data_IF_978137686618
#
_entry.id   IF_978137686618
#
_cell.length_a   1.000
_cell.length_b   1.000
_cell.length_c   1.000
_cell.angle_alpha   90.00
_cell.angle_beta   90.00
_cell.angle_gamma   90.00
#
_symmetry.space_group_name_H-M   'P 1'
#
loop_
_entity.id
_entity.type
_entity.pdbx_description
1 polymer ?
#
# COMPACT_ATOMS: atom_id res chain seq x y z
N UNK A 1 10.22 2.94 9.73
CA UNK A 1 8.70 2.88 9.89
C UNK A 1 8.53 1.34 9.21
N UNK A 2 7.65 0.35 10.10
CA UNK A 2 6.83 -0.75 9.02
C UNK A 2 6.30 -0.40 8.59
N UNK A 3 5.35 -1.22 7.37
CA UNK A 3 4.22 -0.59 6.64
C UNK A 3 3.14 -0.78 7.34
N UNK A 4 2.55 -0.72 8.24
CA UNK A 4 1.44 -0.52 9.35
C UNK A 4 1.97 0.67 9.49
N UNK A 5 3.14 1.36 10.10
CA UNK A 5 3.23 2.62 10.68
C UNK A 5 2.79 3.96 9.60
N UNK A 6 3.44 3.33 8.38
CA UNK A 6 3.12 3.81 7.56
C UNK A 6 1.77 4.40 6.81
N UNK A 7 1.29 3.63 6.95
CA UNK A 7 -0.26 3.39 6.51
C UNK A 7 -1.10 4.18 7.56
N UNK A 8 -0.64 3.97 8.58
CA UNK A 8 -1.30 4.54 9.83
C UNK A 8 -1.25 6.25 9.69
N UNK A 9 0.28 6.81 9.52
CA UNK A 9 0.98 7.76 9.32
C UNK A 9 0.09 8.41 8.04
N UNK A 10 0.23 7.97 6.89
CA UNK A 10 -0.56 8.43 5.66
C UNK A 10 -1.98 8.69 6.12
N UNK A 11 -2.88 7.85 6.74
CA UNK A 11 -3.89 7.93 6.58
C UNK A 11 -4.20 9.26 7.67
N UNK A 12 -3.38 9.45 8.93
CA UNK A 12 -3.91 10.38 9.60
C UNK A 12 -3.37 11.68 8.91
N UNK A 13 -2.48 11.62 7.99
CA UNK A 13 -2.41 12.92 7.12
C UNK A 13 -3.41 13.75 6.26
N UNK A 14 -3.79 12.28 5.64
CA UNK A 14 -5.38 12.30 4.88
C UNK A 14 -6.77 12.80 5.50
N UNK A 15 -6.45 12.69 7.19
CA UNK A 15 -7.19 13.18 7.87
C UNK A 15 -8.78 12.55 8.37
N UNK A 16 -8.03 10.79 7.97
CA UNK A 16 -9.36 9.93 8.06
C UNK A 16 -9.57 9.62 10.07
N UNK A 17 -10.99 9.53 9.76
CA UNK A 17 -11.31 8.97 11.27
C UNK A 17 -10.34 8.20 11.80
N UNK A 18 -9.90 8.55 13.44
CA UNK A 18 -9.22 7.46 13.77
C UNK A 18 -9.62 6.06 14.05
N UNK A 19 -10.79 6.09 14.12
CA UNK A 19 -11.27 4.29 14.58
C UNK A 19 -11.61 3.78 13.11
N UNK A 20 -11.60 4.71 11.88
CA UNK A 20 -11.57 3.84 10.63
C UNK A 20 -9.87 3.33 9.72
N UNK A 21 -9.20 4.32 10.71
CA UNK A 21 -7.50 4.18 10.08
C UNK A 21 -7.09 2.54 10.52
N UNK A 22 -7.26 2.19 11.52
CA UNK A 22 -6.95 0.13 11.36
C UNK A 22 -7.55 -0.16 10.47
N UNK A 23 -8.49 -0.35 10.52
CA UNK A 23 -9.82 -0.92 9.71
C UNK A 23 -8.90 -0.82 7.95
N UNK A 24 -9.18 0.34 7.56
CA UNK A 24 -8.15 1.03 5.98
C UNK A 24 -6.87 0.35 6.18
N UNK A 25 -6.43 0.24 7.31
CA UNK A 25 -4.44 -0.10 7.07
C UNK A 25 -4.46 -1.46 6.95
N UNK A 26 -5.28 -2.44 7.41
CA UNK A 26 -5.74 -3.43 7.51
C UNK A 26 -6.16 -4.41 5.67
N UNK A 27 -6.82 -3.77 5.55
CA UNK A 27 -7.80 -3.90 3.91
C UNK A 27 -6.21 -3.49 3.35
N UNK A 28 -6.18 -2.52 3.29
CA UNK A 28 -4.97 -1.56 2.04
C UNK A 28 -4.13 -3.30 2.04
N UNK A 29 -4.06 -3.42 3.61
CA UNK A 29 -2.28 -4.26 3.57
C UNK A 29 -2.57 -5.88 2.89
N UNK A 30 -3.73 -6.18 3.27
CA UNK A 30 -3.99 -7.07 2.55
C UNK A 30 -4.36 -6.96 0.86
N UNK A 31 -5.10 -6.51 0.88
CA UNK A 31 -5.14 -5.80 -0.66
C UNK A 31 -3.63 -6.16 -1.68
N UNK A 32 -2.72 -5.17 -1.03
CA UNK A 32 -0.80 -5.38 -1.34
C UNK A 32 -0.47 -6.52 -1.31
N UNK A 33 -0.83 -7.32 -0.31
CA UNK A 33 -0.34 -9.13 -0.28
C UNK A 33 0.79 -8.61 0.36
N UNK A 34 0.73 -7.75 1.37
CA UNK A 34 1.66 -7.45 2.63
C UNK A 34 1.21 -7.72 4.20
N UNK A 35 0.37 -8.35 4.15
CA UNK A 35 -0.28 -8.71 6.10
C UNK A 35 1.06 -9.50 6.80
N UNK A 36 1.87 -10.28 6.13
CA UNK A 36 2.32 -10.94 6.75
C UNK A 36 3.68 -10.27 7.10
N UNK A 37 3.81 -9.38 6.70
CA UNK A 37 5.42 -8.29 6.40
C UNK A 37 4.43 -7.41 7.33
N UNK A 38 3.46 -7.11 7.79
CA UNK A 38 2.95 -5.22 7.98
C UNK A 38 4.51 -5.08 9.45
N UNK A 39 4.68 -5.95 10.12
CA UNK A 39 5.29 -5.12 11.31
C UNK A 39 6.63 -5.06 11.17
N UNK A 40 7.37 -5.63 9.53
CA UNK A 40 8.48 -5.40 9.65
C UNK A 40 9.14 -3.77 9.10
N UNK A 41 9.92 -3.77 8.80
CA UNK A 41 10.68 -2.51 8.80
C UNK A 41 10.71 -2.27 6.84
N UNK A 42 10.11 -1.29 6.51
CA UNK A 42 9.65 -1.04 4.95
C UNK A 42 11.34 -0.99 4.16
N UNK A 43 12.57 -0.24 5.33
CA UNK A 43 13.72 -0.32 4.38
C UNK A 43 14.36 -2.00 4.30
N UNK A 44 14.08 -2.92 4.69
CA UNK A 44 14.18 -4.59 4.73
C UNK A 44 13.28 -4.94 3.55
N UNK A 45 12.35 -4.56 2.68
CA UNK A 45 11.63 -4.83 2.03
C UNK A 45 12.33 -4.83 0.62
N UNK A 46 12.33 -5.96 -0.16
CA UNK A 46 12.13 -5.76 -1.78
C UNK A 46 11.73 -4.73 -2.59
N UNK A 47 12.42 -4.88 -3.37
CA UNK A 47 11.85 -3.33 -4.66
C UNK A 47 10.39 -3.29 -4.82
N UNK A 48 9.95 -4.88 -5.01
CA UNK A 48 8.70 -4.73 -5.42
C UNK A 48 7.47 -4.81 -4.38
N UNK A 49 7.94 -5.23 -3.09
CA UNK A 49 7.39 -4.90 -1.85
C UNK A 49 6.95 -3.58 -1.04
N UNK A 50 8.04 -2.57 -1.65
CA UNK A 50 8.44 -1.53 -1.48
C UNK A 50 7.60 -0.64 -2.26
N UNK A 51 7.34 -1.13 -3.96
CA UNK A 51 6.73 -0.49 -4.81
C UNK A 51 4.75 -0.74 -4.60
N UNK A 52 4.66 -2.07 -4.13
CA UNK A 52 3.21 -2.83 -3.47
C UNK A 52 2.65 -1.48 -2.17
N UNK A 53 3.98 -1.45 -1.26
CA UNK A 53 3.37 -0.48 -0.04
C UNK A 53 3.21 0.71 -0.90
N UNK A 54 4.07 1.35 -1.86
CA UNK A 54 3.44 3.05 -2.62
C UNK A 54 2.73 3.03 -3.06
N UNK A 55 2.03 1.84 -3.60
CA UNK A 55 0.24 1.30 -3.93
C UNK A 55 -0.72 1.13 -3.11
N UNK A 56 -0.58 0.92 -2.08
CA UNK A 56 -1.04 1.25 -0.83
C UNK A 56 -1.56 2.40 -0.07
N UNK A 57 -0.27 3.11 -0.38
CA UNK A 57 0.04 4.80 0.22
C UNK A 57 -1.30 5.33 -0.86
N UNK A 58 -1.02 5.81 -2.09
CA UNK A 58 -2.04 6.24 -2.90
C UNK A 58 -3.29 5.67 -2.78
N UNK A 59 -3.49 4.50 -2.31
CA UNK A 59 -4.98 4.12 -2.30
C UNK A 59 -5.67 4.57 -1.16
N UNK A 60 -5.36 5.10 0.05
CA UNK A 60 -5.17 5.40 1.31
C UNK A 60 -6.61 6.86 1.26
N UNK A 61 -8.16 6.56 1.51
CA UNK A 61 -8.94 7.22 1.83
C UNK A 61 -9.88 7.36 0.45
N UNK A 62 -9.73 5.89 -0.51
CA UNK A 62 -10.54 5.82 -1.25
C UNK A 62 -10.75 6.92 -2.50
N UNK A 63 -9.33 7.43 -2.85
CA UNK A 63 -9.26 8.33 -4.26
C UNK A 63 -9.78 8.34 -5.17
N UNK A 64 -10.71 9.47 -5.59
CA UNK A 64 -11.21 8.99 -7.29
C UNK A 64 -9.98 9.10 -8.64
N UNK A 65 -8.83 9.26 -8.18
CA UNK A 65 -8.09 9.49 -9.03
C UNK A 65 -6.69 9.19 -8.57
N UNK A 66 -6.01 8.76 -8.95
CA UNK A 66 -4.45 8.21 -8.81
C UNK A 66 -3.65 8.43 -9.54
N UNK A 67 -2.85 9.26 -9.85
CA UNK A 67 -1.43 9.06 -10.74
C UNK A 67 -0.24 8.73 -9.89
N UNK A 68 0.27 7.64 -10.62
CA UNK A 68 1.39 6.61 -10.53
C UNK A 68 2.67 6.52 -11.69
N UNK A 69 3.21 6.76 -11.38
CA UNK A 69 4.36 7.14 -12.26
C UNK A 69 5.54 5.92 -11.71
N UNK A 70 5.17 5.41 -13.24
CA UNK A 70 6.35 4.13 -13.31
C UNK A 70 5.45 3.10 -12.36
N UNK A 71 4.92 2.91 -11.93
CA UNK A 71 3.74 1.49 -10.62
C UNK A 71 4.31 0.46 -10.63
N UNK A 72 5.06 -0.25 -11.95
CA UNK A 72 5.53 -1.24 -12.00
C UNK A 72 7.07 -1.88 -12.37
N UNK A 73 7.94 -0.78 -12.90
CA UNK A 73 9.52 -0.73 -13.41
C UNK A 73 9.80 -1.44 -12.50
N UNK A 74 10.38 -2.62 -12.48
CA UNK A 74 11.90 -3.40 -11.72
C UNK A 74 10.51 -4.98 -11.36
N UNK A 75 9.48 -4.79 -11.15
CA UNK A 75 8.77 -5.88 -10.60
C UNK A 75 8.77 -7.10 -11.53
N UNK A 76 8.81 -8.45 -11.15
CA UNK A 76 8.38 -9.12 -11.90
C UNK A 76 7.23 -9.64 -12.55
N UNK A 77 6.74 -10.55 -13.69
CA UNK A 77 5.36 -10.52 -14.40
C UNK A 77 4.61 -10.66 -13.51
N UNK A 78 4.71 -11.57 -12.01
CA UNK A 78 3.90 -11.53 -11.46
C UNK A 78 3.26 -10.59 -10.33
N UNK A 79 4.35 -10.05 -10.15
CA UNK A 79 4.51 -9.23 -9.08
C UNK A 79 3.28 -7.65 -9.63
N UNK A 80 3.46 -8.00 -11.09
CA UNK A 80 2.90 -6.41 -11.95
C UNK A 80 1.58 -6.55 -12.19
N UNK A 81 1.01 -7.81 -12.33
CA UNK A 81 -0.37 -8.34 -12.23
C UNK A 81 -0.66 -7.99 -11.21
N UNK A 82 -0.45 -8.44 -10.00
CA UNK A 82 -1.16 -8.13 -8.64
C UNK A 82 -1.40 -7.12 -8.12
N UNK A 83 -0.48 -6.10 -8.59
CA UNK A 83 -0.66 -4.60 -8.82
C UNK A 83 -1.64 -3.78 -9.29
N UNK A 84 -1.93 -4.18 -11.26
CA UNK A 84 -3.08 -3.84 -11.77
C UNK A 84 -4.24 -4.44 -11.45
N UNK A 85 -4.27 -5.87 -10.73
CA UNK A 85 -5.20 -6.54 -10.39
C UNK A 85 -6.04 -5.30 -9.33
N UNK A 86 -5.38 -4.79 -8.29
CA UNK A 86 -5.61 -3.92 -7.36
C UNK A 86 -6.28 -2.40 -7.67
N UNK A 87 -5.35 -2.43 -8.74
CA UNK A 87 -6.14 -0.82 -9.90
C UNK A 87 -6.96 -0.80 -10.42
N UNK A 88 -7.76 -2.27 -10.86
CA UNK A 88 -8.90 -2.20 -11.28
C UNK A 88 -9.97 -2.62 -10.85
N UNK A 89 -9.93 -2.93 -10.00
CA UNK A 89 -10.99 -3.31 -8.62
C UNK A 89 -11.60 -1.69 -8.59
#
# INVERSE_FOLDING_TARGET
LSSEEHLHIFASIKGLPPSSIKSITEKLLADVKLTGSAKIRAGSYSGGMKRRLSVAIALIGDPKLVFLDEPTTGMDPITRRHVWDIIQE
#
